data_IF_271380955005
#
_entry.id   IF_271380955005
#
_cell.length_a   1.000
_cell.length_b   1.000
_cell.length_c   1.000
_cell.angle_alpha   90.00
_cell.angle_beta   90.00
_cell.angle_gamma   90.00
#
_symmetry.space_group_name_H-M   'P 1'
#
loop_
_entity.id
_entity.type
_entity.pdbx_description
1 polymer ?
#
# COMPACT_ATOMS: atom_id res chain seq x y z
N UNK A 1 7.21 11.65 -13.19
CA UNK A 1 6.32 10.86 -12.76
C UNK A 1 6.29 9.58 -13.51
N UNK A 2 7.06 8.42 -12.81
CA UNK A 2 7.37 7.19 -14.16
C UNK A 2 5.78 6.48 -13.61
N UNK A 3 4.64 5.85 -14.50
CA UNK A 3 3.20 5.63 -14.17
C UNK A 3 3.77 4.11 -13.82
N UNK A 4 3.55 3.23 -12.91
CA UNK A 4 4.03 2.38 -12.89
C UNK A 4 3.19 1.11 -12.97
N UNK A 5 3.12 0.02 -14.19
CA UNK A 5 2.55 -1.18 -14.08
C UNK A 5 1.82 -1.52 -12.65
N UNK A 6 3.01 -1.88 -11.66
CA UNK A 6 2.71 -2.59 -10.05
C UNK A 6 1.09 -1.44 -9.60
N UNK A 7 1.46 -0.02 -9.63
CA UNK A 7 -0.14 0.41 -9.22
C UNK A 7 -1.21 -0.45 -9.84
N UNK A 8 -1.68 -0.47 -10.85
CA UNK A 8 -2.98 -1.18 -11.43
C UNK A 8 -3.15 -2.44 -10.04
N UNK A 9 -2.51 -2.85 -10.00
CA UNK A 9 -2.49 -4.25 -8.50
C UNK A 9 -2.82 -3.64 -7.38
N UNK A 10 -1.93 -2.40 -7.01
CA UNK A 10 -1.92 -1.67 -5.73
C UNK A 10 -3.30 -1.32 -5.78
N UNK A 11 -4.09 -0.84 -6.57
CA UNK A 11 -5.39 0.31 -6.97
C UNK A 11 -6.42 -1.07 -6.73
N UNK A 12 -6.40 -1.97 -7.57
CA UNK A 12 -7.37 -3.29 -7.48
C UNK A 12 -7.34 -3.69 -5.98
N UNK A 13 -6.41 -3.66 -5.42
CA UNK A 13 -6.82 -4.09 -3.91
C UNK A 13 -7.40 -2.96 -2.58
N UNK A 14 -6.65 -1.62 -3.11
CA UNK A 14 -7.43 -0.51 -2.38
C UNK A 14 -8.94 -0.39 -2.71
N UNK A 15 -9.55 -0.34 -3.85
CA UNK A 15 -11.06 -0.45 -4.52
C UNK A 15 -11.87 -1.89 -3.56
N UNK A 16 -10.83 -3.12 -3.54
CA UNK A 16 -11.64 -3.87 -2.69
C UNK A 16 -11.59 -3.65 -1.45
N UNK A 17 -10.59 -3.08 -0.62
CA UNK A 17 -10.45 -2.75 0.80
C UNK A 17 -11.60 -1.72 0.87
N UNK A 18 -12.17 -0.80 -0.71
CA UNK A 18 -12.67 0.35 -0.15
C UNK A 18 -14.15 -0.12 -0.30
N UNK A 19 -14.62 -1.20 -0.71
CA UNK A 19 -15.94 -1.85 -1.00
C UNK A 19 -15.98 -2.61 0.42
N UNK A 20 -15.28 -3.31 0.94
CA UNK A 20 -15.40 -3.78 2.33
C UNK A 20 -15.72 -2.84 3.43
N UNK A 21 -14.71 -1.36 3.48
CA UNK A 21 -15.37 -0.58 4.08
C UNK A 21 -16.50 0.14 4.49
N UNK A 22 -17.30 -0.02 3.12
CA UNK A 22 -18.56 0.58 2.57
C UNK A 22 -19.36 -0.40 3.74
N UNK A 23 -19.17 -1.82 3.17
CA UNK A 23 -20.44 -2.68 3.82
C UNK A 23 -20.12 -2.61 5.60
N UNK A 24 -19.00 -2.25 5.70
CA UNK A 24 -18.73 -2.51 7.46
C UNK A 24 -19.52 -1.00 8.22
N UNK A 25 -19.18 0.24 7.22
CA UNK A 25 -20.40 1.43 7.50
C UNK A 25 -22.13 0.81 7.39
N UNK A 26 -22.28 0.08 6.24
CA UNK A 26 -23.84 -0.36 6.25
C UNK A 26 -24.14 -1.22 7.90
N UNK A 27 -22.98 -2.34 8.12
CA UNK A 27 -23.38 -2.99 9.37
C UNK A 27 -23.40 -2.37 10.60
N UNK A 28 -22.41 -1.34 10.86
CA UNK A 28 -23.09 -0.69 11.70
C UNK A 28 -24.03 0.30 11.91
N UNK A 29 -24.79 0.88 10.50
CA UNK A 29 -26.12 1.71 10.79
C UNK A 29 -27.04 0.35 10.76
N UNK A 30 -26.89 -0.60 10.45
CA UNK A 30 -27.85 -2.60 10.82
C UNK A 30 -27.84 -2.63 12.06
N UNK A 31 -26.94 -1.74 13.09
CA UNK A 31 -26.79 -2.22 14.24
C UNK A 31 -26.19 -3.63 14.78
N UNK A 32 -25.55 -4.24 13.71
CA UNK A 32 -25.07 -5.50 13.49
C UNK A 32 -24.43 -5.59 15.10
N UNK A 33 -23.42 -7.12 15.23
CA UNK A 33 -22.74 -7.63 16.55
C UNK A 33 -21.73 -7.41 16.12
N UNK A 34 -20.93 -6.03 17.30
CA UNK A 34 -19.88 -5.73 17.50
C UNK A 34 -18.89 -6.90 17.14
N UNK A 35 -18.75 -7.72 17.32
CA UNK A 35 -17.74 -8.86 17.20
C UNK A 35 -17.54 -9.09 15.58
N UNK A 36 -18.79 -9.33 14.65
CA UNK A 36 -18.70 -9.32 13.31
C UNK A 36 -18.18 -8.18 13.02
N UNK A 37 -18.24 -6.46 13.25
CA UNK A 37 -17.50 -5.49 12.72
C UNK A 37 -16.37 -5.51 12.86
N UNK A 38 -15.84 -5.73 14.35
CA UNK A 38 -14.40 -5.74 14.25
C UNK A 38 -13.64 -6.84 13.60
N UNK A 39 -14.17 -7.54 12.91
CA UNK A 39 -13.73 -9.16 12.13
C UNK A 39 -13.44 -8.08 10.79
N UNK A 40 -14.54 -7.79 10.52
CA UNK A 40 -14.68 -7.20 9.16
C UNK A 40 -13.64 -5.65 9.00
N UNK A 41 -13.19 -5.31 9.99
CA UNK A 41 -12.26 -3.87 10.54
C UNK A 41 -10.96 -4.32 10.28
N UNK A 42 -10.68 -6.39 10.84
CA UNK A 42 -9.50 -6.34 11.04
C UNK A 42 -9.36 -7.00 9.49
N UNK A 43 -9.72 -7.54 8.48
CA UNK A 43 -10.00 -7.19 6.96
C UNK A 43 -9.70 -6.64 6.14
N UNK A 44 -9.84 -5.38 6.22
CA UNK A 44 -9.83 -4.08 5.88
C UNK A 44 -8.53 -3.74 6.21
N UNK A 45 -7.96 -3.53 7.68
CA UNK A 45 -6.86 -3.73 7.90
C UNK A 45 -5.60 -4.42 7.17
N UNK A 46 -5.95 -5.32 7.48
CA UNK A 46 -4.58 -6.71 6.75
C UNK A 46 -4.85 -6.57 5.17
N UNK A 47 -5.81 -5.67 4.85
CA UNK A 47 -5.84 -5.82 2.75
C UNK A 47 -4.91 -4.68 2.59
N UNK A 48 -4.97 -3.09 3.67
CA UNK A 48 -4.16 -2.22 3.16
C UNK A 48 -3.20 -2.39 3.79
N UNK A 49 -2.45 -3.08 4.74
CA UNK A 49 -0.95 -3.52 5.11
C UNK A 49 -0.43 -4.19 4.31
N UNK A 50 -0.86 -5.08 3.20
CA UNK A 50 -0.97 -5.78 2.43
C UNK A 50 -0.62 -4.83 1.54
N UNK A 51 -1.55 -3.77 0.63
CA UNK A 51 -1.38 -2.95 -0.47
C UNK A 51 -0.13 -2.18 0.06
N UNK A 52 -0.05 -1.70 1.18
CA UNK A 52 1.14 -0.64 1.26
C UNK A 52 2.44 -1.13 1.29
N UNK A 53 3.04 -2.64 1.54
CA UNK A 53 3.94 -3.66 2.00
C UNK A 53 4.26 -3.73 0.60
N UNK A 54 3.34 -3.83 -0.60
CA UNK A 54 3.36 -3.88 -2.32
C UNK A 54 3.95 -2.53 -2.72
N UNK A 55 3.47 -1.64 -2.06
CA UNK A 55 4.05 -0.34 -3.12
C UNK A 55 5.71 0.00 -2.57
N UNK A 56 5.77 -0.55 -1.35
CA UNK A 56 6.81 -0.26 -0.56
C UNK A 56 7.98 -0.87 -1.41
N UNK A 57 7.63 -2.42 -1.66
CA UNK A 57 8.20 -3.64 -1.67
C UNK A 57 9.16 -2.48 -3.56
N UNK A 58 7.51 -2.72 -4.03
CA UNK A 58 8.00 -2.35 -5.98
C UNK A 58 8.88 -1.25 -5.74
N UNK A 59 8.54 0.14 -4.66
CA UNK A 59 9.47 1.29 -4.61
C UNK A 59 11.02 0.98 -4.61
N UNK A 60 11.27 -0.58 -3.11
CA UNK A 60 12.38 -0.18 -3.59
C UNK A 60 13.42 -0.95 -4.59
N UNK A 61 12.60 -1.93 -5.28
CA UNK A 61 13.20 -2.80 -6.22
C UNK A 61 13.56 -2.30 -7.24
N UNK A 62 12.42 -1.18 -7.64
CA UNK A 62 13.10 0.16 -8.76
C UNK A 62 14.26 0.98 -8.17
N UNK A 63 14.52 1.30 -7.29
CA UNK A 63 15.71 2.37 -6.70
C UNK A 63 16.72 1.35 -6.56
N UNK A 64 17.10 -0.19 -6.80
CA UNK A 64 18.01 -0.94 -6.63
C UNK A 64 18.66 -1.41 -8.08
N UNK A 65 17.44 -1.21 -8.91
CA UNK A 65 17.42 -1.05 -10.51
C UNK A 65 18.41 -0.18 -11.18
N UNK A 66 17.65 1.39 -10.60
CA UNK A 66 18.15 2.46 -11.08
C UNK A 66 19.83 2.49 -10.92
N UNK A 67 20.14 2.58 -9.71
CA UNK A 67 21.33 2.76 -8.84
C UNK A 67 22.08 2.16 -9.31
N UNK A 68 21.75 0.75 -10.08
CA UNK A 68 22.77 -0.40 -10.99
C UNK A 68 23.14 0.51 -12.32
N UNK A 69 22.83 1.27 -13.10
CA UNK A 69 22.65 1.78 -14.19
C UNK A 69 23.68 3.08 -14.38
N UNK A 70 23.57 3.80 -13.11
CA UNK A 70 24.12 5.03 -13.25
C UNK A 70 25.32 6.15 -12.44
N UNK A 71 26.48 6.01 -12.46
CA UNK A 71 27.56 6.23 -12.17
C UNK A 71 27.30 7.82 -11.46
N UNK A 72 27.70 7.80 -10.11
CA UNK A 72 28.08 8.87 -9.12
C UNK A 72 26.68 10.70 -9.63
N UNK A 73 26.06 10.41 -9.04
CA UNK A 73 25.19 12.20 -8.62
C UNK A 73 23.53 11.73 -8.49
N UNK A 74 23.30 10.98 -9.16
CA UNK A 74 21.69 10.20 -9.03
C UNK A 74 21.63 9.73 -7.53
N UNK A 75 22.80 8.89 -6.43
CA UNK A 75 22.78 7.97 -5.56
C UNK A 75 22.12 9.05 -4.13
N UNK A 76 22.06 9.88 -4.20
CA UNK A 76 22.04 10.57 -3.42
C UNK A 76 20.26 10.89 -2.91
N UNK A 77 19.62 11.25 -4.11
CA UNK A 77 18.32 11.39 -3.99
C UNK A 77 17.44 10.18 -3.71
N UNK A 78 17.96 8.88 -5.04
CA UNK A 78 17.22 8.12 -4.57
C UNK A 78 17.49 7.12 -3.14
N UNK A 79 18.46 7.39 -2.04
CA UNK A 79 18.73 7.21 -0.80
C UNK A 79 17.65 7.83 -0.05
N UNK A 80 17.32 8.81 -0.52
CA UNK A 80 16.45 9.80 0.43
C UNK A 80 15.29 9.37 0.02
N UNK A 81 14.28 9.51 -0.84
CA UNK A 81 13.33 8.57 -1.48
C UNK A 81 13.16 7.33 -0.70
N UNK A 82 13.57 6.35 -1.07
CA UNK A 82 14.26 5.26 -0.08
C UNK A 82 13.81 5.49 1.37
N UNK A 83 14.68 6.39 2.05
CA UNK A 83 14.49 6.70 3.59
C UNK A 83 13.30 7.11 4.07
N UNK A 84 12.53 7.97 2.82
CA UNK A 84 11.37 8.69 3.08
C UNK A 84 10.02 7.51 2.98
N UNK A 85 10.08 6.61 2.32
CA UNK A 85 8.70 5.61 1.89
C UNK A 85 9.16 4.32 2.59
N UNK A 86 10.71 3.82 3.50
CA UNK A 86 10.64 2.83 4.56
C UNK A 86 10.19 3.40 5.88
N UNK A 87 10.15 4.78 5.93
CA UNK A 87 9.58 4.82 7.57
C UNK A 87 7.74 4.54 7.45
N UNK A 88 7.28 4.13 6.97
CA UNK A 88 6.04 3.36 6.37
C UNK A 88 5.97 2.18 6.42
N UNK A 89 7.11 1.61 6.57
CA UNK A 89 7.05 -0.50 6.74
C UNK A 89 6.57 -0.24 7.98
#
# INVERSE_FOLDING_TARGET
MSIHNSHSAIIKRLKRAGGHLSSIVAMLEEDRPCVEIAQQLQAVESAIGSAKKALIHDHISECLTVTSADTQGHDRNVAAEFRAIAKYL
#
